data_IF_203288132792
#
_entry.id   IF_203288132792
#
_cell.length_a   1.000
_cell.length_b   1.000
_cell.length_c   1.000
_cell.angle_alpha   90.00
_cell.angle_beta   90.00
_cell.angle_gamma   90.00
#
_symmetry.space_group_name_H-M   'P 1'
#
loop_
_entity.id
_entity.type
_entity.pdbx_description
1 polymer ?
#
# COMPACT_ATOMS: atom_id res chain seq x y z
N UNK A 1 24.96 47.08 -25.61
CA UNK A 1 25.76 46.51 -26.19
C UNK A 1 26.56 46.15 -25.09
N UNK A 2 26.52 45.40 -24.22
CA UNK A 2 27.14 45.45 -22.74
C UNK A 2 28.29 44.55 -22.92
N UNK A 3 28.57 43.30 -24.06
CA UNK A 3 29.88 42.22 -24.15
C UNK A 3 30.21 41.97 -25.24
N UNK A 4 30.37 42.57 -25.83
CA UNK A 4 31.58 42.00 -27.35
C UNK A 4 32.74 41.42 -27.28
N UNK A 5 33.30 41.06 -26.23
CA UNK A 5 34.77 40.46 -26.62
C UNK A 5 34.73 39.08 -25.68
N UNK A 6 35.34 38.47 -26.14
CA UNK A 6 35.55 36.97 -25.68
C UNK A 6 36.17 36.89 -24.63
N UNK A 7 36.81 38.31 -24.16
CA UNK A 7 37.49 37.90 -22.57
C UNK A 7 36.72 38.21 -21.70
N UNK A 8 35.62 38.92 -22.36
CA UNK A 8 34.74 39.59 -20.81
C UNK A 8 33.85 38.44 -20.71
N UNK A 9 33.44 37.52 -21.55
CA UNK A 9 32.64 35.77 -21.37
C UNK A 9 33.16 35.24 -20.65
N UNK A 10 35.04 35.14 -20.49
CA UNK A 10 35.64 34.37 -20.12
C UNK A 10 35.57 34.76 -18.09
N UNK A 11 35.76 36.05 -18.12
CA UNK A 11 35.99 36.70 -16.57
C UNK A 11 34.21 36.31 -15.90
N UNK A 12 33.35 36.46 -16.84
CA UNK A 12 32.14 35.95 -16.53
C UNK A 12 31.84 34.50 -15.98
N UNK A 13 32.71 32.98 -17.08
CA UNK A 13 32.65 32.32 -16.76
C UNK A 13 33.00 32.21 -15.26
N UNK A 14 34.46 32.88 -15.16
CA UNK A 14 35.42 32.61 -13.64
C UNK A 14 34.67 33.00 -12.64
N UNK A 15 33.93 34.00 -12.87
CA UNK A 15 33.03 34.64 -11.84
C UNK A 15 31.94 33.90 -11.15
N UNK A 16 30.96 33.31 -12.38
CA UNK A 16 29.87 32.06 -12.42
C UNK A 16 30.42 30.81 -11.45
N UNK A 17 31.60 30.15 -12.33
CA UNK A 17 32.33 28.97 -11.39
C UNK A 17 32.66 29.13 -10.25
N UNK A 18 33.79 30.50 -9.77
CA UNK A 18 34.04 30.79 -8.56
C UNK A 18 33.09 30.63 -7.36
N UNK A 19 31.73 31.69 -7.72
CA UNK A 19 30.36 31.55 -7.27
C UNK A 19 29.83 29.99 -6.87
N UNK A 20 30.07 29.30 -7.73
CA UNK A 20 29.50 27.71 -7.43
C UNK A 20 30.06 27.12 -6.71
N UNK A 21 31.95 27.26 -6.74
CA UNK A 21 32.87 26.30 -6.11
C UNK A 21 32.35 27.00 -4.63
N UNK A 22 32.53 28.25 -4.37
CA UNK A 22 32.03 28.35 -3.10
C UNK A 22 31.02 28.25 -2.27
N UNK A 23 29.82 28.34 -3.33
CA UNK A 23 28.63 28.07 -3.20
C UNK A 23 29.02 26.50 -2.43
N UNK A 24 28.97 25.42 -3.49
CA UNK A 24 28.86 24.10 -3.09
C UNK A 24 30.13 23.44 -1.99
N UNK A 25 31.07 24.53 -1.76
CA UNK A 25 32.75 23.89 -0.97
C UNK A 25 31.82 24.19 1.20
N UNK A 26 30.77 25.79 0.48
CA UNK A 26 30.72 26.48 2.14
C UNK A 26 29.62 25.50 2.81
N UNK A 27 28.81 24.57 2.05
CA UNK A 27 27.67 24.29 2.57
C UNK A 27 27.69 22.51 3.58
N UNK A 28 27.66 22.74 4.80
CA UNK A 28 28.03 21.45 5.78
C UNK A 28 26.98 20.34 5.61
N UNK A 29 26.38 20.57 4.20
CA UNK A 29 25.02 19.64 4.82
C UNK A 29 25.42 18.18 3.73
N UNK A 30 26.43 17.95 2.86
CA UNK A 30 27.26 16.98 2.12
C UNK A 30 27.30 15.57 2.63
N UNK A 31 27.75 15.81 4.08
CA UNK A 31 27.78 14.45 4.70
C UNK A 31 26.79 13.69 5.61
N UNK A 32 26.14 14.64 5.59
CA UNK A 32 24.48 13.83 6.29
C UNK A 32 23.52 13.70 4.92
N UNK A 33 23.40 14.04 3.87
CA UNK A 33 22.48 13.72 2.88
C UNK A 33 23.23 11.63 2.31
N UNK A 34 24.02 11.90 2.24
CA UNK A 34 25.25 10.95 1.88
C UNK A 34 24.63 9.12 2.65
N UNK A 35 24.79 9.52 4.35
CA UNK A 35 24.22 8.90 5.16
C UNK A 35 23.23 8.53 4.90
N UNK A 36 22.22 9.04 4.90
CA UNK A 36 20.86 8.50 4.44
C UNK A 36 20.44 7.69 3.08
N UNK A 37 21.34 8.29 1.94
CA UNK A 37 21.66 7.57 0.55
C UNK A 37 21.85 6.33 0.42
N UNK A 38 22.93 6.17 1.27
CA UNK A 38 23.19 4.56 1.95
C UNK A 38 22.74 3.56 2.41
N UNK A 39 22.25 4.09 3.65
CA UNK A 39 20.86 3.54 4.03
C UNK A 39 19.32 3.03 3.48
N UNK A 40 19.37 3.57 2.32
CA UNK A 40 18.18 3.47 0.95
C UNK A 40 19.05 2.95 0.04
N UNK A 41 20.09 2.49 -0.09
CA UNK A 41 20.22 1.50 -1.35
C UNK A 41 20.66 0.10 -0.38
N UNK A 42 21.07 0.10 0.85
CA UNK A 42 20.85 -1.28 1.53
C UNK A 42 19.16 -1.66 1.49
N UNK A 43 18.40 -0.86 2.05
CA UNK A 43 17.29 -0.76 1.90
C UNK A 43 16.49 -1.58 0.87
N UNK A 44 16.96 -1.07 -0.50
CA UNK A 44 16.25 -1.81 -1.74
C UNK A 44 16.79 -2.86 -1.62
N UNK A 45 18.25 -3.56 -1.44
CA UNK A 45 18.62 -4.84 -1.85
C UNK A 45 18.47 -5.77 -1.09
N UNK A 46 17.81 -5.52 0.29
CA UNK A 46 17.28 -6.21 1.51
C UNK A 46 15.95 -6.57 1.42
N UNK A 47 15.01 -5.76 0.72
CA UNK A 47 13.77 -5.52 0.36
C UNK A 47 13.67 -6.69 -0.62
N UNK A 48 14.00 -6.91 -1.87
CA UNK A 48 14.06 -8.22 -2.63
C UNK A 48 14.54 -9.24 -2.43
N UNK A 49 15.73 -9.35 -1.41
CA UNK A 49 15.87 -10.65 -0.83
C UNK A 49 14.99 -11.05 0.05
N UNK A 50 14.15 -10.04 1.28
CA UNK A 50 13.06 -10.53 1.84
C UNK A 50 11.76 -11.34 1.02
N UNK A 51 11.73 -10.14 0.39
CA UNK A 51 9.89 -10.72 -0.52
C UNK A 51 10.94 -12.12 -1.15
N UNK A 52 12.17 -12.33 -1.83
CA UNK A 52 12.44 -13.31 -2.40
C UNK A 52 12.31 -14.52 -1.31
N UNK A 53 12.71 -14.45 -0.31
CA UNK A 53 12.74 -15.39 0.87
C UNK A 53 11.44 -15.89 0.93
N UNK A 54 10.89 -15.21 1.75
CA UNK A 54 9.08 -15.14 1.72
C UNK A 54 8.16 -16.67 0.60
N UNK A 55 8.66 -16.07 -0.90
CA UNK A 55 8.00 -16.71 -1.64
C UNK A 55 9.09 -17.95 -1.56
N UNK A 56 10.07 -18.19 -1.56
CA UNK A 56 11.44 -19.32 -0.96
C UNK A 56 10.56 -20.58 -0.08
N UNK A 57 10.22 -19.64 1.17
CA UNK A 57 9.66 -20.76 2.24
C UNK A 57 8.06 -20.75 1.78
N UNK A 58 7.63 -20.23 1.61
CA UNK A 58 5.74 -20.85 0.80
C UNK A 58 6.04 -21.60 -0.07
N UNK A 59 6.96 -21.70 -0.56
CA UNK A 59 7.06 -23.13 -1.73
C UNK A 59 7.93 -23.92 -1.45
N UNK A 60 8.94 -23.37 -0.45
CA UNK A 60 9.03 -25.28 0.44
C UNK A 60 8.13 -25.80 1.30
N UNK A 61 7.27 -25.13 1.67
CA UNK A 61 6.34 -25.69 2.43
C UNK A 61 5.05 -26.59 1.72
N UNK A 62 4.86 -25.93 0.83
CA UNK A 62 3.91 -26.42 -0.18
C UNK A 62 4.51 -27.91 -1.14
N UNK A 63 5.94 -27.94 -1.14
CA UNK A 63 6.28 -28.79 -1.58
C UNK A 63 6.77 -29.97 -0.90
N UNK A 64 7.30 -29.86 0.68
CA UNK A 64 6.68 -30.63 1.92
C UNK A 64 5.59 -31.17 2.32
N UNK A 65 4.14 -30.59 1.98
CA UNK A 65 2.92 -30.94 2.36
C UNK A 65 2.40 -31.68 1.15
N UNK A 66 3.18 -31.59 -0.15
CA UNK A 66 2.70 -32.28 -1.15
C UNK A 66 3.65 -33.38 -0.59
N UNK A 67 4.19 -33.78 -0.41
CA UNK A 67 5.25 -34.81 -0.02
C UNK A 67 4.41 -35.18 1.00
N UNK A 68 4.07 -34.93 2.02
CA UNK A 68 3.13 -35.56 3.17
C UNK A 68 2.06 -36.23 2.98
N UNK A 69 1.28 -35.28 1.73
CA UNK A 69 0.02 -35.99 1.10
C UNK A 69 -0.17 -37.03 0.67
N UNK A 70 1.06 -37.01 -0.72
CA UNK A 70 1.69 -38.01 -1.53
C UNK A 70 1.90 -39.61 -0.61
N UNK A 71 2.68 -39.30 0.80
CA UNK A 71 3.03 -40.39 1.73
C UNK A 71 1.52 -40.91 2.73
N UNK A 72 0.85 -40.18 2.41
CA UNK A 72 -0.15 -40.34 3.91
C UNK A 72 -1.30 -41.23 2.67
N UNK A 73 -1.42 -40.40 1.51
CA UNK A 73 -2.35 -40.93 0.61
C UNK A 73 -2.05 -42.48 0.31
N UNK A 74 -0.51 -42.86 0.00
CA UNK A 74 0.49 -44.33 -0.21
C UNK A 74 -0.02 -44.86 0.77
N UNK A 75 0.25 -44.72 2.06
CA UNK A 75 -0.34 -45.36 3.70
C UNK A 75 -1.65 -45.78 3.49
N UNK A 76 -2.41 -44.86 3.39
CA UNK A 76 -4.28 -45.41 2.89
C UNK A 76 -4.26 -46.31 1.81
N UNK A 77 -3.64 -46.30 0.85
CA UNK A 77 -3.68 -47.27 -0.46
C UNK A 77 -3.25 -48.19 0.28
N UNK A 78 -2.00 -48.12 0.81
CA UNK A 78 -1.50 -49.29 0.93
C UNK A 78 -2.14 -50.16 2.44
N UNK A 79 -2.93 -49.38 3.31
CA UNK A 79 -3.31 -49.93 4.10
C UNK A 79 -5.06 -50.77 3.79
N UNK A 80 -5.62 -50.48 2.32
CA UNK A 80 -6.54 -50.22 1.68
C UNK A 80 -6.23 -51.97 0.43
N UNK A 81 -4.93 -52.70 0.78
CA UNK A 81 -5.19 -53.65 0.17
C UNK A 81 -6.18 -55.06 1.02
N UNK A 82 -6.82 -55.68 0.14
CA UNK A 82 -8.18 -55.57 0.15
C UNK A 82 -8.66 -56.60 1.38
N UNK A 83 -9.57 -55.94 2.08
CA UNK A 83 -10.22 -56.95 3.03
C UNK A 83 -11.80 -57.03 1.58
N UNK A 84 -11.45 -57.80 1.35
CA UNK A 84 -13.21 -58.42 0.55
C UNK A 84 -14.46 -58.13 1.56
N UNK A 85 -15.29 -57.00 1.51
CA UNK A 85 -15.98 -57.24 2.13
C UNK A 85 -17.01 -56.16 0.81
N UNK A 86 -18.60 -57.77 1.01
CA UNK A 86 -19.63 -57.61 -0.17
C UNK A 86 -20.37 -56.47 -0.22
N UNK A 87 -20.27 -56.27 -1.68
CA UNK A 87 -21.27 -55.23 -2.13
C UNK A 87 -22.90 -55.44 -1.09
N UNK A 88 -22.95 -53.92 -0.56
CA UNK A 88 -24.51 -54.31 -0.33
C UNK A 88 -24.66 -52.56 -1.28
N UNK A 89 -25.64 -52.82 -2.47
CA UNK A 89 -25.82 -51.85 -2.71
C UNK A 89 -27.35 -51.39 -2.26
N UNK A 90 -27.51 -49.77 -2.70
CA UNK A 90 -28.15 -48.54 -1.83
C UNK A 90 -29.94 -49.51 -2.24
N UNK A 91 -30.62 -49.52 -0.83
CA UNK A 91 -31.95 -49.44 -1.09
C UNK A 91 -32.25 -48.55 -0.31
N UNK A 92 -33.10 -47.44 -1.36
CA UNK A 92 -34.12 -46.32 -0.85
C UNK A 92 -35.26 -46.31 -0.48
N UNK A 93 -35.10 -46.06 1.29
CA UNK A 93 -36.36 -46.37 1.91
C UNK A 93 -36.83 -45.42 3.19
N UNK A 94 -37.46 -44.46 2.65
CA UNK A 94 -37.92 -43.33 3.60
C UNK A 94 -38.47 -43.52 5.13
N UNK A 95 -37.82 -42.49 5.91
CA UNK A 95 -38.62 -42.14 7.44
C UNK A 95 -38.77 -40.87 7.35
N UNK A 96 -39.54 -40.27 6.71
CA UNK A 96 -40.35 -39.04 7.59
C UNK A 96 -39.56 -38.35 8.88
N UNK A 97 -39.11 -37.42 8.71
CA UNK A 97 -38.56 -36.07 9.40
C UNK A 97 -39.45 -35.56 9.43
N UNK A 98 -40.71 -35.68 10.48
CA UNK A 98 -41.74 -35.01 11.12
C UNK A 98 -41.72 -33.01 11.25
N UNK A 99 -42.19 -32.08 10.67
CA UNK A 99 -41.75 -31.25 10.63
C UNK A 99 -42.40 -30.48 12.01
N UNK A 100 -41.62 -30.13 12.92
CA UNK A 100 -42.29 -28.96 14.24
C UNK A 100 -41.58 -27.83 14.37
N UNK A 101 -42.15 -27.16 13.15
CA UNK A 101 -41.89 -25.28 12.52
C UNK A 101 -43.59 -24.76 12.91
N UNK A 102 -43.30 -24.49 14.61
CA UNK A 102 -44.21 -23.60 14.57
C UNK A 102 -44.21 -22.45 13.94
N UNK A 103 -45.28 -21.67 13.15
CA UNK A 103 -45.02 -20.24 12.24
C UNK A 103 -44.78 -19.11 12.99
N UNK A 104 -43.71 -18.20 13.01
CA UNK A 104 -43.93 -16.96 13.38
C UNK A 104 -44.17 -16.04 12.18
N UNK A 105 -45.10 -15.54 11.67
CA UNK A 105 -45.45 -14.57 10.31
C UNK A 105 -44.64 -13.40 10.84
N UNK A 106 -44.02 -13.15 9.57
CA UNK A 106 -43.26 -11.46 9.40
C UNK A 106 -44.98 -10.72 9.59
N UNK A 107 -44.48 -10.18 10.56
CA UNK A 107 -45.37 -8.20 10.04
C UNK A 107 -44.20 -7.23 9.47
N UNK A 108 -44.10 -6.56 8.75
CA UNK A 108 -43.63 -5.38 8.22
C UNK A 108 -44.32 -4.13 8.96
N UNK A 109 -43.19 -3.68 9.29
CA UNK A 109 -43.68 -1.94 9.73
C UNK A 109 -44.76 -1.26 10.35
N UNK A 110 -44.53 0.02 10.41
CA UNK A 110 -43.79 1.07 9.89
C UNK A 110 -43.25 1.80 11.90
N UNK A 111 -41.99 2.50 11.51
CA UNK A 111 -41.17 3.69 12.07
C UNK A 111 -42.29 4.34 14.08
N UNK A 112 -41.35 4.45 15.21
CA UNK A 112 -41.06 5.46 15.13
C UNK A 112 -40.39 5.37 16.22
N UNK A 113 -38.95 6.78 16.03
CA UNK A 113 -38.15 7.07 17.22
C UNK A 113 -38.14 7.06 18.33
N UNK A 114 -37.14 6.93 19.44
CA UNK A 114 -37.22 7.88 20.60
C UNK A 114 -35.52 7.60 20.70
N UNK A 115 -35.47 9.55 20.80
CA UNK A 115 -34.43 9.73 21.22
C UNK A 115 -33.40 9.56 22.31
N UNK A 116 -32.35 9.63 23.01
CA UNK A 116 -31.37 10.08 23.93
C UNK A 116 -30.03 9.03 24.00
N UNK A 117 -29.35 9.98 23.13
CA UNK A 117 -27.77 9.85 22.95
C UNK A 117 -27.62 11.50 23.50
N UNK A 118 -26.55 11.92 24.51
CA UNK A 118 -26.33 13.03 24.62
C UNK A 118 -25.54 13.84 23.69
N UNK A 119 -26.24 14.87 23.01
CA UNK A 119 -25.16 16.15 22.08
C UNK A 119 -23.99 16.46 22.53
N UNK A 120 -23.16 15.87 22.59
CA UNK A 120 -21.87 16.35 21.84
C UNK A 120 -22.23 17.63 20.79
N UNK A 121 -21.61 18.57 21.09
CA UNK A 121 -21.62 19.44 20.22
C UNK A 121 -20.97 19.49 18.76
N UNK A 122 -21.89 19.29 17.95
CA UNK A 122 -21.27 19.60 16.67
C UNK A 122 -20.06 20.25 16.58
N UNK A 123 -18.94 19.92 16.76
CA UNK A 123 -17.88 20.13 16.12
C UNK A 123 -18.30 20.67 14.55
N UNK A 124 -18.20 21.77 14.08
CA UNK A 124 -18.14 22.84 12.78
C UNK A 124 -17.16 21.56 12.23
N UNK A 125 -17.79 20.61 11.39
CA UNK A 125 -17.02 19.92 10.57
C UNK A 125 -17.06 20.99 9.16
N UNK A 126 -16.02 22.05 9.77
CA UNK A 126 -15.80 22.90 8.58
C UNK A 126 -15.10 22.19 8.10
N UNK A 127 -15.42 21.62 6.85
CA UNK A 127 -14.21 21.04 5.00
C UNK A 127 -13.79 19.68 5.83
N UNK A 128 -14.54 18.95 5.92
CA UNK A 128 -13.64 17.13 5.41
C UNK A 128 -14.22 17.20 4.28
N UNK A 129 -13.90 17.82 3.31
CA UNK A 129 -13.43 17.53 1.85
C UNK A 129 -12.04 17.40 1.66
N UNK A 130 -11.97 15.88 2.54
CA UNK A 130 -10.42 15.47 1.92
C UNK A 130 -9.75 15.52 0.93
N UNK A 131 -8.52 16.20 1.59
CA UNK A 131 -7.40 16.29 0.31
C UNK A 131 -7.55 16.03 -1.10
N UNK A 132 -6.84 16.63 -2.24
CA UNK A 132 -7.73 16.12 -3.59
C UNK A 132 -6.48 15.10 -3.97
N UNK A 133 -6.57 13.86 -3.05
CA UNK A 133 -5.54 13.52 -3.25
C UNK A 133 -4.28 12.86 -4.79
N UNK A 134 -5.42 13.29 -5.78
CA UNK A 134 -5.36 13.01 -7.29
C UNK A 134 -4.24 13.71 -7.90
N UNK A 135 -3.77 14.59 -6.55
CA UNK A 135 -2.58 16.13 -6.93
C UNK A 135 -1.08 15.29 -6.89
N UNK A 136 -0.95 13.68 -6.30
CA UNK A 136 0.32 13.42 -6.32
C UNK A 136 0.29 12.11 -7.34
N UNK A 137 1.64 12.66 -7.73
CA UNK A 137 1.55 11.58 -9.21
C UNK A 137 1.42 10.18 -8.86
N UNK A 138 0.68 9.21 -10.01
CA UNK A 138 0.27 8.10 -9.43
C UNK A 138 -0.63 7.84 -8.58
N UNK A 139 -1.57 8.67 -8.63
CA UNK A 139 -2.91 8.35 -7.72
C UNK A 139 -4.06 8.78 -8.92
N UNK A 140 -4.38 7.92 -9.35
CA UNK A 140 -5.90 8.01 -10.24
C UNK A 140 -7.05 8.09 -9.24
N UNK A 141 -7.91 8.62 -9.70
CA UNK A 141 -9.62 8.48 -8.81
C UNK A 141 -9.75 7.13 -8.17
N UNK A 142 -9.32 6.29 -9.06
CA UNK A 142 -9.69 4.69 -8.60
C UNK A 142 -8.80 4.58 -7.20
N UNK A 143 -7.82 5.09 -6.98
CA UNK A 143 -6.60 4.55 -6.55
C UNK A 143 -7.09 5.90 -4.74
N UNK A 144 -7.52 6.98 -5.48
CA UNK A 144 -8.46 7.89 -4.76
C UNK A 144 -9.28 7.10 -3.86
N UNK A 145 -9.96 6.28 -4.49
CA UNK A 145 -11.38 5.87 -3.63
C UNK A 145 -11.08 4.64 -3.21
N UNK A 146 -10.11 4.02 -3.58
CA UNK A 146 -9.52 2.58 -2.30
C UNK A 146 -8.75 3.36 -1.28
N UNK A 147 -7.75 4.71 -1.45
CA UNK A 147 -7.67 4.83 -0.15
C UNK A 147 -8.37 5.97 0.66
N UNK A 148 -9.15 6.53 0.22
CA UNK A 148 -10.48 7.19 1.31
C UNK A 148 -11.16 5.84 1.91
N UNK A 149 -11.26 4.97 1.12
CA UNK A 149 -11.86 3.24 2.03
C UNK A 149 -11.14 2.83 2.91
N UNK A 150 -9.69 2.94 3.21
CA UNK A 150 -8.66 2.66 3.82
C UNK A 150 -8.52 4.00 5.50
N UNK A 151 -9.72 4.98 5.11
CA UNK A 151 -9.73 6.33 5.68
C UNK A 151 -8.91 7.02 5.69
N UNK A 152 -7.97 7.21 4.52
CA UNK A 152 -6.45 7.77 3.93
C UNK A 152 -7.11 8.57 3.34
N UNK A 153 -7.55 10.18 3.61
CA UNK A 153 -7.94 11.19 3.08
C UNK A 153 -7.64 12.41 3.01
N UNK A 154 -5.92 12.54 3.60
CA UNK A 154 -5.55 13.58 3.82
C UNK A 154 -3.67 13.35 3.31
N UNK A 155 -3.46 14.86 2.36
CA UNK A 155 -1.63 14.41 2.11
C UNK A 155 -1.00 14.42 3.53
N UNK A 156 -1.30 14.78 4.17
CA UNK A 156 -0.97 13.97 5.96
C UNK A 156 -0.82 13.03 6.28
N UNK A 157 -1.53 12.01 5.66
CA UNK A 157 -1.83 10.64 6.31
C UNK A 157 -0.72 9.93 5.36
N UNK A 158 -0.76 10.41 3.62
CA UNK A 158 0.66 10.13 2.95
C UNK A 158 1.83 10.51 3.37
N UNK A 159 1.76 11.58 3.80
CA UNK A 159 3.18 12.48 4.43
C UNK A 159 3.52 11.55 5.61
N UNK A 160 3.12 10.49 6.46
CA UNK A 160 3.37 10.33 7.91
C UNK A 160 3.47 8.35 7.10
N UNK A 161 2.88 8.08 5.69
CA UNK A 161 3.24 6.73 6.19
C UNK A 161 4.68 6.13 6.10
N UNK A 162 5.17 5.01 7.05
CA UNK A 162 6.49 4.43 7.21
C UNK A 162 6.70 3.69 6.00
N UNK A 163 7.77 2.55 6.11
CA UNK A 163 7.93 1.82 4.65
C UNK A 163 7.49 1.09 4.97
N UNK A 164 7.00 0.14 6.24
CA UNK A 164 6.38 -0.29 6.36
C UNK A 164 4.52 -0.64 6.04
N UNK A 165 3.94 0.67 5.88
CA UNK A 165 2.84 1.30 5.83
C UNK A 165 2.57 1.30 4.79
N UNK A 166 4.06 1.80 3.61
CA UNK A 166 3.40 1.66 2.06
C UNK A 166 3.28 0.33 1.30
N UNK A 167 4.50 -0.55 1.89
CA UNK A 167 4.07 -2.00 1.36
C UNK A 167 2.81 -2.75 1.61
N UNK A 168 2.26 -2.53 3.48
CA UNK A 168 1.11 -2.73 3.42
C UNK A 168 -0.27 -2.34 2.63
N UNK A 169 0.40 -0.76 2.16
CA UNK A 169 -0.67 -0.04 1.09
C UNK A 169 -0.63 -0.95 0.08
N UNK A 170 1.10 -0.96 -0.52
CA UNK A 170 1.04 -1.42 -1.94
C UNK A 170 0.10 -3.21 -1.97
N UNK A 171 0.25 -3.43 -1.05
CA UNK A 171 -0.13 -5.19 -1.01
C UNK A 171 -1.96 -4.83 -0.92
N UNK A 172 -2.36 -3.85 -0.34
CA UNK A 172 -3.69 -3.76 -0.12
C UNK A 172 -4.43 -2.95 -1.15
N UNK A 173 -4.04 -2.58 -2.35
CA UNK A 173 -4.25 -1.55 -2.83
C UNK A 173 -3.76 -2.71 -4.80
N UNK A 174 -3.07 -3.82 -4.41
CA UNK A 174 -2.87 -4.62 -5.76
C UNK A 174 -2.04 -3.76 -6.26
N UNK A 175 -0.92 -3.00 -6.14
CA UNK A 175 0.11 -2.00 -6.71
C UNK A 175 1.44 -2.96 -6.65
N UNK A 176 1.67 -2.83 -7.56
CA UNK A 176 3.73 -3.22 -7.96
C UNK A 176 4.31 -2.85 -6.59
N UNK A 177 5.34 -3.93 -6.05
CA UNK A 177 6.34 -3.65 -5.08
C UNK A 177 7.12 -2.15 -5.24
N UNK A 178 6.76 -1.50 -4.56
CA UNK A 178 7.98 0.03 -4.31
C UNK A 178 7.47 1.18 -5.39
N UNK A 179 6.29 0.73 -5.74
CA UNK A 179 5.54 1.54 -6.81
C UNK A 179 5.01 3.16 -6.02
N UNK A 180 4.65 3.26 -4.70
CA UNK A 180 4.31 4.43 -4.02
C UNK A 180 5.83 5.22 -3.69
N UNK A 181 7.10 4.71 -3.30
CA UNK A 181 8.27 5.03 -2.99
C UNK A 181 8.90 5.71 -4.90
N UNK A 182 8.45 4.58 -5.59
CA UNK A 182 8.98 5.21 -7.04
C UNK A 182 8.72 6.49 -7.20
N UNK A 183 7.40 6.64 -7.55
CA UNK A 183 6.44 7.87 -7.42
C UNK A 183 6.61 9.21 -6.34
N UNK A 184 7.54 8.99 -4.78
CA UNK A 184 7.59 9.66 -4.11
C UNK A 184 6.77 9.71 -3.39
N UNK A 185 5.29 9.65 -3.10
CA UNK A 185 4.19 9.88 -2.84
C UNK A 185 4.56 10.69 -1.82
N UNK A 186 5.19 10.56 -0.51
CA UNK A 186 5.53 10.83 0.86
C UNK A 186 6.23 12.52 0.63
N UNK A 187 7.44 12.58 -0.76
CA UNK A 187 7.58 14.11 -1.08
C UNK A 187 6.55 14.81 -1.52
N UNK A 188 5.87 14.22 -2.20
CA UNK A 188 5.05 15.14 -3.04
C UNK A 188 3.89 15.30 -2.06
N UNK A 189 3.73 14.37 -1.37
CA UNK A 189 2.75 14.56 -0.31
C UNK A 189 2.98 15.70 0.92
N UNK A 190 4.12 15.77 1.10
CA UNK A 190 5.29 16.64 2.05
C UNK A 190 4.75 18.03 1.60
N UNK A 191 4.98 18.38 0.65
CA UNK A 191 5.24 19.68 -0.52
C UNK A 191 3.47 19.89 -0.28
N UNK A 192 2.49 18.90 -1.12
CA UNK A 192 0.99 19.49 -0.86
C UNK A 192 0.67 20.36 0.70
N UNK A 193 0.91 19.00 1.33
CA UNK A 193 0.79 19.74 2.98
C UNK A 193 1.41 21.07 3.33
N UNK A 194 2.15 21.33 2.94
CA UNK A 194 2.94 22.55 3.54
C UNK A 194 2.44 23.91 2.48
N UNK A 195 1.73 23.32 1.48
CA UNK A 195 1.05 24.52 0.62
C UNK A 195 1.43 24.90 -0.44
N UNK A 196 2.83 23.58 -0.94
CA UNK A 196 3.48 24.62 -1.53
C UNK A 196 3.69 23.87 -3.28
N UNK A 197 2.37 23.89 -3.43
CA UNK A 197 1.51 23.49 -4.93
C UNK A 197 2.27 23.65 -5.99
N UNK A 198 2.72 24.52 -5.75
CA UNK A 198 3.65 25.66 -7.81
C UNK A 198 4.39 24.71 -7.43
N UNK A 199 5.42 24.42 -6.59
CA UNK A 199 6.97 23.80 -6.30
C UNK A 199 6.82 22.22 -6.42
N UNK A 200 5.40 21.93 -5.64
CA UNK A 200 5.71 20.25 -6.69
C UNK A 200 5.05 20.12 -7.91
N UNK A 201 4.31 20.78 -8.67
CA UNK A 201 3.77 20.89 -10.33
C UNK A 201 5.03 21.23 -11.10
N UNK A 202 6.34 22.43 -10.62
CA UNK A 202 7.63 22.49 -11.59
C UNK A 202 8.43 20.89 -10.92
N UNK A 203 8.70 21.22 -9.78
CA UNK A 203 9.15 18.99 -9.70
C UNK A 203 9.08 18.20 -10.58
N UNK A 204 6.82 17.81 -10.09
CA UNK A 204 7.06 16.30 -10.87
C UNK A 204 5.82 15.98 -11.90
N UNK A 205 5.58 17.56 -13.13
CA UNK A 205 4.73 17.65 -13.89
C UNK A 205 5.60 18.57 -14.77
N UNK A 206 6.95 19.05 -14.79
CA UNK A 206 7.31 19.84 -15.87
C UNK A 206 7.96 18.90 -16.92
#
# INVERSE_FOLDING_TARGET
>A
MLFNSLGQFIVLALLLFGGVILGLGLHPGGKKWRRRLYEESEAYSNYRRKAEAQIGEGKARIAELEQENVALKESVDRAETPITAPAIAPQPESVTAEPDAKPIAVQAAPVAASAAIAAFPPRDIDGSHGDDLTRIRGIDDALKAKLAALDMTSFADIAKLSDEDEMALEQRLDLPAGFILRERWRDQATLLSAGKTEEHRELFWS
#
